data_IF_658751633969
#
_entry.id   IF_658751633969
#
_cell.length_a   1.000
_cell.length_b   1.000
_cell.length_c   1.000
_cell.angle_alpha   90.00
_cell.angle_beta   90.00
_cell.angle_gamma   90.00
#
_symmetry.space_group_name_H-M   'P 1'
#
loop_
_entity.id
_entity.type
_entity.pdbx_description
1 polymer ?
#
# COMPACT_ATOMS: atom_id res chain seq x y z
N UNK A 1 7.82 0.45 44.90
CA UNK A 1 6.46 -0.54 43.96
C UNK A 1 6.98 -0.79 42.37
N UNK A 2 7.42 -1.75 42.27
CA UNK A 2 7.55 -2.07 40.92
C UNK A 2 6.59 -1.82 39.88
N UNK A 3 7.27 -0.79 39.12
CA UNK A 3 6.73 -0.32 37.74
C UNK A 3 6.32 -0.91 37.30
N UNK A 4 5.05 -1.45 37.23
CA UNK A 4 4.00 -2.53 36.15
C UNK A 4 4.49 -1.50 34.52
N UNK A 5 5.22 -2.57 33.77
CA UNK A 5 5.83 -2.70 32.78
C UNK A 5 4.35 -2.04 31.41
N UNK A 6 4.34 -0.76 30.91
CA UNK A 6 3.54 -0.53 30.03
C UNK A 6 4.01 0.20 28.85
N UNK A 7 3.57 -0.17 27.98
CA UNK A 7 3.83 -0.22 26.78
C UNK A 7 2.55 -0.11 25.65
N UNK A 8 2.78 1.42 24.75
CA UNK A 8 1.97 1.70 23.74
C UNK A 8 2.19 1.37 21.92
N UNK A 9 1.85 1.11 21.13
CA UNK A 9 2.27 0.57 20.02
C UNK A 9 1.36 1.20 19.12
N UNK A 10 1.52 1.95 18.17
CA UNK A 10 0.79 2.58 17.56
C UNK A 10 1.13 2.74 15.72
N UNK A 11 0.09 1.95 14.96
CA UNK A 11 0.18 2.07 13.86
C UNK A 11 -0.03 3.19 12.99
N UNK A 12 0.79 3.74 11.94
CA UNK A 12 0.71 5.28 11.85
C UNK A 12 -0.02 5.32 10.72
N UNK A 13 -0.42 4.19 9.61
CA UNK A 13 -1.41 4.19 8.58
C UNK A 13 -2.53 4.62 9.09
N UNK A 14 -3.19 4.72 10.30
CA UNK A 14 -3.65 4.24 11.43
C UNK A 14 -3.89 5.70 12.03
N UNK A 15 -3.36 6.77 11.36
CA UNK A 15 -3.45 8.18 12.05
C UNK A 15 -4.53 8.76 11.64
N UNK A 16 -5.02 9.28 12.52
CA UNK A 16 -6.58 10.22 12.22
C UNK A 16 -6.38 10.71 11.51
N UNK A 17 -5.35 12.04 12.06
CA UNK A 17 -5.24 13.33 10.57
C UNK A 17 -3.56 12.86 9.78
N UNK A 18 -3.43 12.78 8.76
CA UNK A 18 -2.79 11.96 8.02
C UNK A 18 -1.99 13.39 7.29
N UNK A 19 -2.47 15.02 8.16
CA UNK A 19 -1.82 16.22 7.40
C UNK A 19 -1.48 15.81 6.07
N UNK A 20 -0.39 16.04 5.13
CA UNK A 20 0.12 15.57 3.89
C UNK A 20 1.02 14.66 3.89
N UNK A 21 0.86 13.71 4.73
CA UNK A 21 1.55 12.10 4.63
C UNK A 21 0.17 11.07 3.81
N UNK A 22 0.74 10.57 2.86
CA UNK A 22 -0.42 9.40 2.53
C UNK A 22 0.47 8.37 3.09
N UNK A 23 -0.97 7.04 2.87
CA UNK A 23 -0.83 5.35 3.21
C UNK A 23 0.17 4.44 2.34
N UNK A 24 1.21 4.21 2.04
CA UNK A 24 1.29 3.51 0.71
C UNK A 24 1.51 1.79 1.60
N UNK A 25 0.88 1.49 0.63
CA UNK A 25 0.61 -0.02 0.67
C UNK A 25 1.47 -0.69 -0.22
N UNK A 26 2.65 -0.38 -0.82
CA UNK A 26 3.04 -1.05 -1.92
C UNK A 26 4.20 -2.51 -1.27
N UNK A 27 4.44 -2.09 -0.48
CA UNK A 27 5.91 -3.14 0.39
C UNK A 27 4.57 -3.73 1.53
N UNK A 28 3.63 -3.72 1.71
CA UNK A 28 3.25 -4.66 2.69
C UNK A 28 3.37 -6.37 2.90
N UNK A 29 3.95 -6.94 1.63
CA UNK A 29 4.27 -8.43 1.82
C UNK A 29 5.83 -8.65 2.36
N UNK A 30 6.89 -7.65 2.27
CA UNK A 30 7.88 -7.20 3.09
C UNK A 30 7.64 -6.37 4.02
N UNK A 31 7.10 -6.02 4.29
CA UNK A 31 7.23 -4.68 5.79
C UNK A 31 5.67 -5.20 7.14
N UNK A 32 4.89 -6.32 6.07
CA UNK A 32 3.56 -6.82 7.25
C UNK A 32 2.16 -6.04 7.21
N UNK A 33 2.82 -4.54 6.55
CA UNK A 33 2.06 -3.54 6.74
C UNK A 33 2.53 -2.49 5.48
N UNK A 34 1.26 -1.34 5.84
CA UNK A 34 1.30 -0.26 5.05
C UNK A 34 2.27 1.03 5.80
N UNK A 35 2.59 1.87 5.47
CA UNK A 35 3.40 2.87 6.55
C UNK A 35 2.86 4.36 5.94
N UNK A 36 2.83 5.58 6.82
CA UNK A 36 2.91 6.81 6.21
C UNK A 36 4.43 7.41 5.42
N UNK A 37 4.22 7.94 4.28
CA UNK A 37 5.00 8.53 3.52
C UNK A 37 4.73 10.06 3.63
N UNK A 38 5.67 10.66 3.48
CA UNK A 38 5.60 12.62 3.34
C UNK A 38 5.95 12.74 2.04
N UNK A 39 4.98 12.80 1.28
CA UNK A 39 5.15 12.55 -0.31
C UNK A 39 4.89 14.54 -0.92
N UNK A 40 6.08 15.58 -0.31
CA UNK A 40 6.15 17.09 -0.47
C UNK A 40 6.69 17.78 -1.74
N UNK A 41 7.28 16.45 -2.50
CA UNK A 41 7.86 16.78 -3.77
C UNK A 41 9.25 18.40 -3.22
N UNK A 42 9.70 17.75 -2.20
CA UNK A 42 10.36 18.71 -1.89
C UNK A 42 10.00 19.81 -0.73
N UNK A 43 9.15 20.26 -0.77
CA UNK A 43 8.43 20.91 0.86
C UNK A 43 7.73 20.27 1.57
N UNK A 44 8.34 20.53 2.77
CA UNK A 44 7.64 19.60 3.92
C UNK A 44 6.28 19.69 4.15
N UNK A 45 5.41 18.46 4.30
CA UNK A 45 4.11 18.22 4.08
C UNK A 45 3.55 18.65 5.73
N UNK A 46 2.46 18.84 5.51
CA UNK A 46 1.73 19.12 7.50
C UNK A 46 1.44 17.81 7.97
N UNK A 47 1.89 18.22 9.22
CA UNK A 47 2.36 17.11 10.32
C UNK A 47 0.76 15.63 9.90
N UNK A 48 1.65 15.22 10.43
CA UNK A 48 0.28 13.58 10.57
C UNK A 48 0.06 13.66 12.45
N UNK A 49 -0.78 13.57 12.52
CA UNK A 49 -1.05 12.98 13.95
C UNK A 49 -2.13 12.36 14.60
N UNK A 50 -1.96 11.93 15.90
CA UNK A 50 -3.45 11.21 16.15
C UNK A 50 -3.21 10.83 17.50
N UNK A 51 -4.58 10.60 18.34
CA UNK A 51 -4.37 10.47 19.71
C UNK A 51 -3.73 9.40 20.39
N UNK A 52 -3.19 8.89 21.76
CA UNK A 52 -2.47 7.81 21.93
C UNK A 52 -2.96 7.82 23.61
N UNK A 53 -3.34 6.84 24.08
CA UNK A 53 -3.87 7.17 25.85
C UNK A 53 -2.97 6.30 26.44
N UNK A 54 -2.49 7.33 27.44
CA UNK A 54 -1.20 6.97 28.28
C UNK A 54 -1.59 6.46 29.85
N UNK A 55 -0.74 5.20 29.92
CA UNK A 55 -1.45 4.67 30.98
C UNK A 55 -1.54 4.79 32.54
N UNK A 56 -0.23 6.07 32.26
CA UNK A 56 0.39 6.21 33.48
C UNK A 56 1.18 7.48 33.43
N UNK A 57 1.30 8.37 34.59
CA UNK A 57 1.99 9.70 34.28
C UNK A 57 3.52 9.09 34.55
N UNK A 58 4.49 9.60 33.70
CA UNK A 58 6.03 9.12 33.95
C UNK A 58 6.86 9.31 32.69
N UNK A 59 7.93 9.16 32.75
CA UNK A 59 8.36 9.23 31.73
C UNK A 59 8.86 7.75 30.61
N UNK A 60 8.42 8.21 29.51
CA UNK A 60 8.33 7.57 29.10
C UNK A 60 9.66 7.09 27.64
N UNK A 61 9.69 6.28 26.62
CA UNK A 61 11.30 6.04 25.57
C UNK A 61 10.20 5.88 24.60
N UNK A 62 10.85 6.64 23.54
CA UNK A 62 9.91 6.49 21.82
C UNK A 62 11.36 5.91 21.45
N UNK A 63 10.19 4.95 20.64
CA UNK A 63 10.64 4.44 18.91
C UNK A 63 10.27 4.70 17.93
N UNK A 64 10.52 4.74 16.62
CA UNK A 64 10.13 4.76 15.46
C UNK A 64 10.20 3.59 14.74
N UNK A 65 9.88 2.83 13.77
CA UNK A 65 10.24 1.89 12.60
C UNK A 65 10.38 3.12 11.55
N UNK A 66 11.18 2.77 10.82
CA UNK A 66 11.77 3.81 9.61
C UNK A 66 12.71 3.10 8.93
N UNK A 67 12.73 3.65 8.19
CA UNK A 67 14.03 3.77 7.11
C UNK A 67 14.59 5.06 6.53
N UNK A 68 16.05 4.95 5.96
CA UNK A 68 16.55 5.79 4.88
C UNK A 68 16.20 5.03 3.60
N UNK A 69 15.27 5.77 2.77
CA UNK A 69 15.28 5.57 1.27
C UNK A 69 16.10 5.49 0.38
N UNK A 70 17.05 7.09 0.65
CA UNK A 70 18.13 6.66 0.10
C UNK A 70 19.51 6.80 0.64
N UNK A 71 20.15 5.87 1.34
CA UNK A 71 20.96 6.13 2.09
C UNK A 71 22.09 6.31 1.19
N UNK A 72 22.90 7.37 2.07
CA UNK A 72 24.39 7.68 1.01
C UNK A 72 25.25 8.59 1.84
N UNK A 73 26.13 9.56 1.26
CA UNK A 73 26.89 10.62 1.69
C UNK A 73 26.56 11.90 1.62
N UNK A 74 25.38 11.91 2.34
CA UNK A 74 24.50 13.28 2.37
C UNK A 74 23.27 13.33 3.25
N UNK A 75 22.52 14.15 3.41
CA UNK A 75 21.75 14.41 4.52
C UNK A 75 20.61 13.78 4.27
N UNK A 76 20.25 12.55 4.87
CA UNK A 76 19.01 11.72 4.24
C UNK A 76 17.36 12.37 4.13
N UNK A 77 17.64 12.34 2.85
CA UNK A 77 16.19 13.20 2.64
C UNK A 77 14.86 12.93 3.12
N UNK A 78 14.29 11.54 3.76
CA UNK A 78 13.42 11.68 4.26
C UNK A 78 13.17 11.68 5.85
N UNK A 79 13.69 12.76 6.08
CA UNK A 79 14.20 13.17 7.93
C UNK A 79 12.59 13.90 8.34
N UNK A 80 12.22 13.24 9.77
CA UNK A 80 11.00 14.00 10.07
C UNK A 80 11.48 13.81 11.64
N UNK A 81 10.55 14.36 12.63
CA UNK A 81 10.29 14.68 14.35
C UNK A 81 9.17 14.04 14.50
N UNK A 82 9.46 13.68 16.00
CA UNK A 82 8.25 12.83 16.45
C UNK A 82 8.17 13.61 17.82
N UNK A 83 6.78 14.49 17.46
CA UNK A 83 6.35 15.40 19.06
C UNK A 83 5.13 14.48 19.71
N UNK A 84 5.15 14.23 21.30
CA UNK A 84 4.58 13.61 22.14
C UNK A 84 3.93 14.72 23.25
N UNK A 85 2.79 14.86 22.92
CA UNK A 85 2.05 16.02 23.63
C UNK A 85 2.76 17.73 23.23
N UNK A 86 2.90 18.52 23.78
CA UNK A 86 4.07 19.97 23.05
C UNK A 86 5.64 19.40 23.00
N UNK A 87 6.01 18.34 23.39
CA UNK A 87 7.46 18.14 23.74
C UNK A 87 7.94 17.40 22.49
N UNK A 88 8.97 18.20 21.92
CA UNK A 88 9.50 17.51 20.48
C UNK A 88 10.44 16.52 21.04
N UNK A 89 10.51 15.16 20.77
CA UNK A 89 11.77 14.35 20.54
C UNK A 89 12.96 14.93 20.40
N UNK A 90 14.07 14.45 21.13
CA UNK A 90 15.94 15.12 20.57
C UNK A 90 16.41 14.33 19.53
N UNK A 91 15.83 13.48 19.10
CA UNK A 91 16.51 12.86 17.76
C UNK A 91 15.17 12.79 16.93
N UNK A 92 15.74 13.20 15.26
CA UNK A 92 15.04 13.27 13.93
C UNK A 92 15.31 11.67 13.58
N UNK A 93 14.34 11.16 12.98
CA UNK A 93 13.84 9.87 11.79
C UNK A 93 14.50 9.55 10.56
N UNK A 94 14.53 8.42 10.31
CA UNK A 94 14.62 8.10 8.94
C UNK A 94 16.54 8.27 8.47
N UNK A 95 17.49 8.19 9.32
CA UNK A 95 18.67 8.16 9.07
C UNK A 95 19.19 6.84 9.13
N UNK A 96 18.61 5.69 8.92
CA UNK A 96 19.19 4.28 8.95
C UNK A 96 18.76 3.68 7.88
N UNK A 97 19.43 3.06 7.06
CA UNK A 97 19.25 1.93 6.15
C UNK A 97 18.86 0.75 6.48
N UNK A 98 17.33 0.36 5.73
CA UNK A 98 16.77 -1.11 6.30
C UNK A 98 15.95 -0.93 6.90
N UNK A 99 14.78 -1.30 7.21
CA UNK A 99 13.58 -1.51 8.06
C UNK A 99 13.78 -0.94 9.15
N UNK A 100 13.88 -0.74 10.74
CA UNK A 100 14.27 -0.98 11.76
C UNK A 100 13.90 0.04 13.20
N UNK A 101 13.57 -0.15 13.97
CA UNK A 101 13.32 0.42 15.33
C UNK A 101 14.06 1.46 15.44
N UNK A 102 14.32 2.74 15.60
CA UNK A 102 15.18 3.76 16.02
C UNK A 102 15.17 4.43 17.31
N UNK A 103 15.72 4.76 17.94
CA UNK A 103 15.09 5.53 18.93
C UNK A 103 15.02 6.83 18.93
N UNK A 104 13.91 7.41 19.58
CA UNK A 104 13.78 8.99 19.21
C UNK A 104 14.05 10.02 20.42
N UNK A 105 13.55 9.17 21.44
CA UNK A 105 14.35 10.01 22.98
C UNK A 105 12.92 9.31 23.88
N UNK A 106 13.49 10.38 25.15
CA UNK A 106 13.00 10.26 26.71
C UNK A 106 11.79 11.39 26.43
N UNK A 107 10.43 11.57 27.33
CA UNK A 107 9.68 12.57 27.17
C UNK A 107 8.99 11.87 28.77
N UNK A 108 8.33 13.16 29.48
CA UNK A 108 7.68 13.12 30.59
C UNK A 108 6.10 13.36 30.04
N UNK A 109 5.26 12.39 30.32
CA UNK A 109 4.08 12.43 29.84
C UNK A 109 2.87 12.20 31.44
N UNK A 110 2.16 12.69 31.22
CA UNK A 110 0.67 12.83 31.88
C UNK A 110 -0.11 11.74 31.62
N UNK A 111 -1.04 11.11 32.47
CA UNK A 111 -1.72 10.06 32.46
C UNK A 111 -3.10 10.68 31.28
N UNK A 112 -3.24 9.45 30.73
CA UNK A 112 -4.62 10.61 29.64
C UNK A 112 -4.57 10.74 28.32
N UNK A 113 -5.17 11.16 27.36
CA UNK A 113 -4.74 11.09 25.93
C UNK A 113 -4.13 12.39 26.08
N UNK A 114 -2.73 11.72 25.08
CA UNK A 114 -2.05 12.78 24.16
C UNK A 114 -1.88 12.28 22.99
N UNK A 115 -1.54 13.86 22.04
CA UNK A 115 -1.39 13.72 20.45
C UNK A 115 -0.20 13.32 20.16
N UNK A 116 -0.05 12.61 19.37
CA UNK A 116 1.24 12.00 19.02
C UNK A 116 1.46 13.00 17.75
N UNK A 117 2.53 13.24 16.76
CA UNK A 117 2.63 13.84 15.96
C UNK A 117 4.12 13.65 14.87
N UNK A 118 3.96 13.17 13.47
CA UNK A 118 5.31 12.73 12.62
C UNK A 118 5.17 14.93 11.90
N UNK A 119 6.30 15.64 12.12
CA UNK A 119 6.61 16.74 11.40
C UNK A 119 7.42 15.98 10.71
N UNK A 120 7.69 16.33 8.72
CA UNK A 120 8.03 16.07 8.28
C UNK A 120 9.07 17.59 7.91
N UNK A 121 10.49 17.23 7.91
CA UNK A 121 11.42 18.07 7.60
C UNK A 121 11.86 18.35 6.30
N UNK A 122 11.76 17.82 5.19
CA UNK A 122 12.00 17.86 3.72
C UNK A 122 11.29 17.55 2.82
N UNK A 123 10.09 17.42 2.68
CA UNK A 123 9.42 16.91 1.98
C UNK A 123 9.73 16.09 1.08
N UNK A 124 10.37 14.85 1.16
CA UNK A 124 11.08 14.19 0.68
C UNK A 124 11.34 12.62 1.01
N UNK A 125 9.94 12.16 0.86
CA UNK A 125 9.71 10.72 1.56
C UNK A 125 9.60 10.08 2.47
N UNK A 126 9.59 10.80 4.18
CA UNK A 126 10.01 10.46 5.22
C UNK A 126 9.20 9.12 5.29
N UNK A 127 9.32 8.21 6.06
CA UNK A 127 8.89 7.26 6.29
C UNK A 127 8.51 6.51 7.47
N UNK A 128 7.77 5.96 7.76
CA UNK A 128 7.04 5.49 8.96
C UNK A 128 6.05 4.53 9.11
N UNK A 129 6.59 3.63 9.92
CA UNK A 129 5.28 2.34 9.94
C UNK A 129 4.87 2.49 11.22
N UNK A 130 5.71 2.44 12.24
CA UNK A 130 4.78 2.28 13.33
C UNK A 130 6.08 3.21 14.59
N UNK A 131 4.98 3.39 15.88
CA UNK A 131 5.70 3.80 17.12
C UNK A 131 5.41 3.21 18.64
N UNK A 132 6.63 2.55 19.08
CA UNK A 132 6.42 1.79 20.01
C UNK A 132 7.03 3.12 21.36
N UNK A 133 6.30 3.11 22.57
CA UNK A 133 6.17 4.32 23.34
C UNK A 133 6.13 3.81 25.20
N UNK A 134 7.48 3.26 25.82
CA UNK A 134 7.45 2.65 26.43
C UNK A 134 7.50 3.12 27.70
N UNK A 135 7.58 2.53 28.72
CA UNK A 135 8.14 3.23 30.35
C UNK A 135 9.46 2.14 30.69
N UNK A 136 9.84 1.78 30.04
CA UNK A 136 11.36 1.14 29.96
C UNK A 136 12.06 1.23 28.87
N UNK A 137 13.69 1.66 28.84
CA UNK A 137 14.47 1.61 27.88
C UNK A 137 14.35 -0.25 27.09
N UNK A 138 13.92 -0.41 26.25
CA UNK A 138 13.72 -1.64 25.75
C UNK A 138 13.19 -1.79 24.08
N UNK A 139 14.39 -1.66 23.20
CA UNK A 139 14.07 -1.67 21.87
C UNK A 139 13.24 -2.73 21.31
N UNK A 140 11.99 -3.23 20.84
CA UNK A 140 11.90 -3.80 20.39
C UNK A 140 12.60 -4.54 19.39
N UNK A 141 12.33 -5.78 18.38
CA UNK A 141 12.78 -6.78 17.71
C UNK A 141 12.37 -6.61 16.29
N UNK A 142 13.08 -6.49 15.72
CA UNK A 142 12.45 -6.56 14.08
C UNK A 142 11.94 -7.64 13.43
N UNK A 143 11.92 -9.28 14.54
CA UNK A 143 11.48 -10.06 13.81
C UNK A 143 10.12 -10.59 13.23
N UNK A 144 9.45 -10.93 12.64
CA UNK A 144 8.11 -11.18 11.78
C UNK A 144 6.95 -11.04 12.46
N UNK A 145 6.77 -12.37 13.23
CA UNK A 145 6.17 -12.98 14.23
C UNK A 145 6.19 -11.84 15.42
N UNK A 146 7.15 -11.28 16.14
CA UNK A 146 7.02 -10.34 16.39
C UNK A 146 6.19 -9.04 16.41
N UNK A 147 6.62 -8.62 15.15
CA UNK A 147 5.97 -7.84 14.81
C UNK A 147 4.59 -7.75 14.87
N UNK A 148 4.00 -8.31 13.81
CA UNK A 148 2.88 -9.64 14.16
C UNK A 148 1.95 -9.71 15.46
N UNK A 149 2.71 -10.26 16.48
CA UNK A 149 2.35 -10.43 17.77
C UNK A 149 2.09 -8.99 18.49
N UNK A 150 2.98 -7.74 18.23
CA UNK A 150 2.74 -6.69 18.86
C UNK A 150 1.09 -6.03 17.86
N UNK A 151 1.29 -6.43 16.20
CA UNK A 151 0.55 -5.60 16.03
C UNK A 151 -0.98 -5.94 16.51
N UNK A 152 -1.36 -7.65 16.76
CA UNK A 152 -2.23 -8.27 17.10
C UNK A 152 -2.40 -7.84 18.70
N UNK A 153 -1.79 -7.33 19.52
CA UNK A 153 -2.04 -7.12 20.68
C UNK A 153 -2.34 -5.78 20.61
N UNK A 154 -1.91 -4.35 20.08
CA UNK A 154 -1.94 -3.26 20.69
C UNK A 154 -3.10 -2.62 19.55
N UNK A 155 -2.70 -3.31 18.56
CA UNK A 155 -3.63 -2.50 17.02
C UNK A 155 -5.23 -2.70 17.03
N UNK A 156 -5.67 -3.85 17.24
CA UNK A 156 -6.66 -4.71 17.47
C UNK A 156 -6.48 -5.93 16.22
N UNK A 157 -5.39 -5.62 15.37
CA UNK A 157 -5.07 -6.61 13.79
C UNK A 157 -5.75 -7.88 14.30
N UNK A 158 -6.85 -8.39 13.38
CA UNK A 158 -7.31 -9.47 13.13
C UNK A 158 -6.74 -10.46 12.49
N UNK A 159 -5.75 -11.54 13.12
CA UNK A 159 -5.33 -12.67 12.17
C UNK A 159 -6.45 -12.93 11.26
N UNK A 160 -7.95 -13.28 11.91
CA UNK A 160 -9.15 -13.66 11.56
C UNK A 160 -10.44 -13.19 11.31
N UNK A 161 -10.79 -12.80 9.90
CA UNK A 161 -11.84 -12.11 10.09
C UNK A 161 -12.87 -11.92 11.12
N UNK A 162 -13.65 -11.20 11.31
CA UNK A 162 -14.49 -10.88 12.57
C UNK A 162 -16.30 -11.19 11.38
N UNK A 163 -15.57 -10.60 10.34
CA UNK A 163 -17.27 -10.45 9.78
C UNK A 163 -16.56 -11.39 7.99
N UNK A 164 -17.93 -11.58 8.04
CA UNK A 164 -17.77 -12.53 6.71
C UNK A 164 -19.41 -12.16 6.07
N UNK A 165 -18.89 -11.68 4.37
CA UNK A 165 -19.55 -11.26 3.88
C UNK A 165 -19.64 -12.59 2.69
N UNK A 166 -20.51 -13.19 1.99
CA UNK A 166 -21.61 -13.52 1.07
C UNK A 166 -21.88 -13.25 -0.48
N UNK A 167 -21.11 -13.65 -1.58
CA UNK A 167 -20.99 -13.19 -2.84
C UNK A 167 -21.60 -14.32 -3.95
N UNK A 168 -21.65 -13.96 -4.83
CA UNK A 168 -22.14 -14.73 -6.36
C UNK A 168 -20.42 -14.84 -6.73
N UNK A 169 -19.81 -14.05 -6.64
CA UNK A 169 -18.57 -13.51 -7.42
C UNK A 169 -17.59 -12.60 -6.54
N UNK A 170 -16.15 -13.29 -6.26
CA UNK A 170 -15.11 -12.16 -5.53
C UNK A 170 -14.47 -12.25 -6.94
N UNK A 171 -14.18 -10.64 -7.22
CA UNK A 171 -12.92 -9.99 -8.08
C UNK A 171 -12.02 -9.22 -6.97
N UNK A 172 -10.82 -9.86 -7.51
CA UNK A 172 -9.29 -9.29 -6.65
C UNK A 172 -9.10 -8.37 -7.34
N UNK A 173 -8.98 -7.11 -7.54
CA UNK A 173 -7.92 -5.89 -8.28
C UNK A 173 -9.03 -5.13 -9.27
N UNK A 174 -9.00 -4.11 -8.79
CA UNK A 174 -10.16 -3.02 -9.38
C UNK A 174 -9.03 -2.67 -10.64
N UNK A 175 -8.44 -3.50 -11.35
CA UNK A 175 -7.64 -2.91 -12.29
C UNK A 175 -8.67 -2.83 -13.56
N UNK A 176 -8.57 -2.80 -15.08
CA UNK A 176 -9.44 -2.69 -16.23
C UNK A 176 -10.15 -4.10 -16.14
N UNK A 177 -9.06 -4.90 -16.40
CA UNK A 177 -9.95 -6.56 -16.04
C UNK A 177 -11.02 -7.11 -14.82
N UNK A 178 -10.27 -6.65 -13.76
CA UNK A 178 -11.63 -6.54 -12.79
C UNK A 178 -12.62 -6.14 -12.78
N UNK A 179 -12.51 -4.44 -13.01
CA UNK A 179 -13.91 -3.76 -13.80
C UNK A 179 -14.62 -4.55 -14.72
N UNK A 180 -13.92 -5.06 -15.83
CA UNK A 180 -14.55 -5.65 -16.78
C UNK A 180 -15.13 -6.90 -16.43
N UNK A 181 -14.79 -7.93 -15.52
CA UNK A 181 -14.92 -8.77 -15.43
C UNK A 181 -16.19 -8.46 -14.38
N UNK A 182 -16.27 -7.96 -13.13
CA UNK A 182 -17.03 -7.11 -12.31
C UNK A 182 -18.75 -6.55 -13.19
N UNK A 183 -18.40 -5.48 -13.99
CA UNK A 183 -19.74 -5.68 -14.89
C UNK A 183 -20.25 -6.60 -15.70
N UNK A 184 -19.68 -7.30 -16.51
CA UNK A 184 -19.77 -8.93 -17.27
C UNK A 184 -20.50 -9.43 -16.45
N UNK A 185 -20.29 -9.56 -14.88
CA UNK A 185 -20.81 -10.59 -14.08
C UNK A 185 -22.11 -10.28 -13.87
N UNK A 186 -22.00 -8.94 -13.60
CA UNK A 186 -23.23 -8.03 -13.04
C UNK A 186 -24.34 -7.74 -13.53
N UNK A 187 -24.40 -8.03 -15.14
CA UNK A 187 -25.27 -7.90 -15.92
C UNK A 187 -25.81 -9.36 -16.22
N UNK A 188 -24.87 -10.25 -15.71
CA UNK A 188 -25.43 -11.31 -15.72
C UNK A 188 -26.52 -11.91 -14.57
N UNK A 189 -26.49 -11.11 -13.79
CA UNK A 189 -27.37 -11.06 -12.54
C UNK A 189 -26.58 -11.17 -11.08
N UNK A 190 -25.32 -11.81 -11.32
CA UNK A 190 -24.44 -12.33 -10.08
C UNK A 190 -24.36 -11.04 -9.07
N UNK A 191 -24.52 -11.29 -7.77
CA UNK A 191 -23.52 -10.00 -6.90
C UNK A 191 -22.17 -10.21 -6.82
N UNK A 192 -21.96 -9.35 -6.87
CA UNK A 192 -20.28 -8.78 -7.33
C UNK A 192 -19.41 -8.11 -6.14
N UNK A 193 -18.82 -8.70 -5.25
CA UNK A 193 -17.54 -7.82 -4.34
C UNK A 193 -16.63 -7.71 -5.77
N UNK A 194 -16.19 -6.53 -5.55
CA UNK A 194 -14.86 -6.01 -6.06
C UNK A 194 -14.33 -5.00 -5.07
N UNK A 195 -13.19 -5.90 -4.90
CA UNK A 195 -11.86 -5.89 -3.74
C UNK A 195 -10.77 -5.06 -4.70
N UNK A 196 -10.42 -3.69 -3.55
CA UNK A 196 -9.34 -3.31 -4.15
C UNK A 196 -8.25 -2.73 -3.52
N UNK A 197 -7.23 -2.77 -3.24
CA UNK A 197 -6.38 -2.46 -2.30
C UNK A 197 -6.01 -0.49 -2.64
N UNK A 198 -6.51 -0.23 -3.31
CA UNK A 198 -6.46 1.60 -3.52
C UNK A 198 -7.62 2.58 -3.79
N UNK A 199 -7.78 3.44 -3.27
CA UNK A 199 -9.13 4.57 -3.21
C UNK A 199 -9.50 4.61 -4.40
N UNK A 200 -9.29 4.30 -5.83
CA UNK A 200 -8.97 4.33 -6.99
C UNK A 200 -9.17 3.12 -7.86
N UNK A 201 -10.10 3.33 -8.92
CA UNK A 201 -10.05 2.31 -10.08
C UNK A 201 -9.26 1.93 -10.90
N UNK A 202 -8.91 0.92 -12.05
CA UNK A 202 -8.22 1.19 -12.94
C UNK A 202 -6.56 0.73 -13.27
N UNK A 203 -5.92 0.67 -11.92
CA UNK A 203 -5.13 0.04 -11.94
C UNK A 203 -3.92 0.41 -12.23
N UNK A 204 -2.85 0.83 -13.56
CA UNK A 204 -1.82 1.29 -13.76
C UNK A 204 -2.63 2.54 -14.88
N UNK A 205 -3.49 2.59 -15.57
CA UNK A 205 -4.57 3.86 -15.92
C UNK A 205 -5.54 4.21 -15.02
N UNK A 206 -5.09 4.15 -13.25
CA UNK A 206 -5.65 4.95 -12.36
C UNK A 206 -5.36 6.67 -12.58
N UNK A 207 -5.80 7.14 -12.00
CA UNK A 207 -5.14 8.68 -11.62
C UNK A 207 -3.91 8.67 -10.79
N UNK A 208 -3.55 7.65 -10.44
CA UNK A 208 -2.10 7.43 -9.62
C UNK A 208 -0.94 7.00 -10.61
N UNK A 209 -1.47 6.43 -11.37
CA UNK A 209 -0.31 6.10 -12.47
C UNK A 209 -0.24 6.49 -13.57
N UNK A 210 -1.61 6.67 -14.38
CA UNK A 210 -2.24 7.48 -15.56
C UNK A 210 -0.96 6.90 -16.82
N UNK A 211 -1.08 5.53 -16.84
CA UNK A 211 -0.69 4.82 -18.15
C UNK A 211 -1.98 4.68 -19.39
N UNK A 212 -1.79 5.48 -20.29
CA UNK A 212 -3.19 5.15 -20.97
C UNK A 212 -3.50 3.51 -21.07
N UNK A 213 -4.71 3.54 -21.69
CA UNK A 213 -5.00 2.33 -22.14
C UNK A 213 -4.54 1.92 -24.06
N UNK A 214 -3.98 0.84 -23.96
CA UNK A 214 -4.18 0.30 -25.47
C UNK A 214 -4.78 -1.03 -25.20
N UNK A 215 -4.69 -1.81 -26.83
CA UNK A 215 -5.36 -2.85 -26.96
C UNK A 215 -7.05 -2.65 -28.54
N UNK A 216 -6.72 -4.27 -28.64
CA UNK A 216 -7.80 -4.45 -29.22
C UNK A 216 -8.94 -4.58 -28.37
N UNK A 217 -10.20 -4.08 -28.72
CA UNK A 217 -11.74 -4.29 -28.09
C UNK A 217 -12.02 -5.48 -28.06
N UNK A 218 -12.35 -6.34 -29.88
CA UNK A 218 -12.90 -7.32 -30.02
C UNK A 218 -14.38 -7.33 -29.92
N UNK A 219 -14.83 -8.66 -29.02
CA UNK A 219 -16.28 -8.39 -29.17
C UNK A 219 -16.79 -8.07 -27.76
N UNK A 220 -15.99 -7.10 -26.68
CA UNK A 220 -15.91 -6.80 -25.52
C UNK A 220 -16.44 -5.27 -26.02
N UNK A 221 -16.12 -4.72 -26.51
CA UNK A 221 -15.50 -2.83 -26.89
C UNK A 221 -17.01 -2.46 -26.32
N UNK A 222 -18.66 -3.43 -26.33
CA UNK A 222 -19.14 -2.16 -24.93
C UNK A 222 -18.84 -2.08 -23.87
N UNK A 223 -18.20 -3.03 -23.00
CA UNK A 223 -17.74 -2.70 -21.49
C UNK A 223 -16.40 -2.11 -21.33
N UNK A 224 -15.53 -2.38 -22.63
CA UNK A 224 -14.10 -1.90 -22.16
C UNK A 224 -14.42 -0.22 -22.91
N UNK A 225 -15.14 0.17 -23.62
CA UNK A 225 -15.59 1.68 -23.71
C UNK A 225 -16.21 2.25 -22.55
N UNK A 226 -16.70 1.34 -21.77
CA UNK A 226 -17.25 2.13 -20.01
C UNK A 226 -15.53 2.42 -19.33
N UNK A 227 -14.61 1.66 -19.46
CA UNK A 227 -13.58 1.48 -18.62
C UNK A 227 -11.85 2.37 -19.23
N UNK A 228 -12.04 2.02 -20.37
CA UNK A 228 -10.41 2.17 -21.04
C UNK A 228 -10.73 4.19 -20.51
N UNK A 229 -9.06 4.32 -21.51
CA UNK A 229 -8.74 6.19 -21.48
C UNK A 229 -8.94 6.80 -22.91
N UNK A 230 -8.87 7.73 -22.79
CA UNK A 230 -9.01 8.85 -23.92
C UNK A 230 -7.08 8.10 -24.35
N UNK A 231 -6.45 8.60 -25.22
CA UNK A 231 -5.08 8.48 -25.04
C UNK A 231 -3.98 9.96 -25.24
N UNK A 232 -4.15 10.14 -23.67
CA UNK A 232 -3.65 11.05 -23.31
C UNK A 232 -1.65 10.49 -23.79
N UNK A 233 -1.11 11.53 -22.96
CA UNK A 233 0.16 11.81 -23.01
C UNK A 233 0.69 10.38 -21.62
N UNK A 234 1.67 9.59 -21.29
CA UNK A 234 1.55 8.56 -20.26
C UNK A 234 1.64 9.67 -18.80
N UNK A 235 1.09 10.08 -17.83
CA UNK A 235 1.61 10.90 -16.82
C UNK A 235 0.57 11.90 -17.32
N UNK A 236 -0.58 11.90 -18.05
CA UNK A 236 -1.47 13.37 -18.19
C UNK A 236 -2.18 13.17 -16.75
N UNK A 237 -2.85 14.48 -16.21
CA UNK A 237 -3.26 14.88 -15.12
C UNK A 237 -5.41 14.43 -15.65
N UNK A 238 -5.71 14.49 -17.16
CA UNK A 238 -6.55 13.61 -17.40
C UNK A 238 -6.88 12.61 -17.33
N UNK A 239 -6.00 11.75 -16.63
CA UNK A 239 -6.84 10.35 -16.46
C UNK A 239 -7.45 10.27 -15.48
N UNK A 240 -7.38 11.26 -14.36
CA UNK A 240 -8.77 11.83 -13.76
C UNK A 240 -10.31 11.08 -13.96
N UNK A 241 -10.22 11.85 -15.19
CA UNK A 241 -11.92 12.02 -15.79
C UNK A 241 -12.06 10.70 -16.42
N UNK A 242 -11.12 9.85 -16.87
CA UNK A 242 -10.99 8.64 -16.97
C UNK A 242 -11.55 7.72 -15.75
N UNK A 243 -11.29 8.08 -14.88
CA UNK A 243 -10.98 7.24 -13.71
C UNK A 243 -12.55 7.59 -13.11
N UNK A 244 -12.94 8.67 -12.84
CA UNK A 244 -14.42 8.95 -12.87
C UNK A 244 -15.42 8.47 -13.67
N UNK A 245 -15.12 8.08 -14.70
CA UNK A 245 -15.80 7.02 -15.72
C UNK A 245 -15.99 6.05 -15.42
N UNK A 246 -15.04 5.31 -15.11
CA UNK A 246 -14.90 4.22 -14.65
C UNK A 246 -15.28 3.76 -13.71
N UNK A 247 -15.51 4.35 -12.35
CA UNK A 247 -16.38 4.78 -11.01
C UNK A 247 -17.75 4.84 -11.16
N UNK A 248 -18.01 5.74 -12.59
CA UNK A 248 -19.70 6.02 -12.47
C UNK A 248 -20.28 4.50 -13.53
N UNK A 249 -19.14 3.74 -13.86
CA UNK A 249 -19.49 2.85 -14.94
C UNK A 249 -19.90 1.36 -14.11
N UNK A 250 -19.08 1.20 -13.06
CA UNK A 250 -18.82 0.10 -12.13
C UNK A 250 -20.14 -0.02 -11.06
N UNK A 251 -20.18 1.79 -10.02
CA UNK A 251 -20.80 2.12 -9.13
C UNK A 251 -22.26 2.28 -9.78
N UNK A 252 -22.62 2.20 -11.59
CA UNK A 252 -23.68 2.28 -11.73
C UNK A 252 -24.35 0.93 -11.49
N UNK A 253 -23.76 0.01 -11.36
CA UNK A 253 -24.71 -1.29 -11.18
C UNK A 253 -24.71 -1.70 -9.78
N UNK A 254 -26.40 -2.06 -9.30
CA UNK A 254 -26.67 -2.30 -7.80
C UNK A 254 -26.38 -3.36 -7.40
N UNK A 255 -25.95 -4.36 -8.33
CA UNK A 255 -25.24 -5.58 -7.90
C UNK A 255 -24.01 -5.89 -7.82
N UNK A 256 -23.04 -4.60 -8.12
CA UNK A 256 -21.91 -4.50 -7.69
C UNK A 256 -21.07 -4.13 -6.14
N UNK A 257 -21.26 -4.41 -5.04
CA UNK A 257 -20.53 -4.03 -3.86
C UNK A 257 -18.91 -3.59 -4.28
N UNK A 258 -18.60 -2.47 -4.15
CA UNK A 258 -17.10 -2.35 -4.20
C UNK A 258 -16.70 -1.59 -3.14
N UNK A 259 -15.10 -2.41 -3.10
CA UNK A 259 -14.48 -2.36 -1.61
C UNK A 259 -13.21 -2.08 -2.04
N UNK A 260 -13.13 -0.46 -2.08
CA UNK A 260 -11.81 0.04 -1.80
C UNK A 260 -11.19 0.38 -0.32
N UNK A 261 -10.05 0.50 -0.74
CA UNK A 261 -8.68 -0.03 0.26
C UNK A 261 -8.47 -1.01 0.90
N UNK A 262 -9.01 -1.95 0.33
CA UNK A 262 -9.02 -3.54 0.97
C UNK A 262 -7.77 -4.54 0.28
N UNK A 263 -7.23 -4.64 0.80
CA UNK A 263 -6.41 -5.41 0.15
C UNK A 263 -6.49 -6.91 0.52
N UNK A 264 -6.48 -7.81 -0.45
CA UNK A 264 -6.30 -9.36 0.25
C UNK A 264 -5.04 -9.64 0.72
N UNK A 265 -5.13 -10.65 1.99
CA UNK A 265 -3.81 -10.64 2.42
C UNK A 265 -3.66 -12.39 2.41
N UNK A 266 -5.02 -13.42 2.19
CA UNK A 266 -5.36 -14.67 1.92
C UNK A 266 -5.95 -15.31 1.42
N UNK A 267 -5.66 -16.75 0.52
CA UNK A 267 -6.82 -17.34 -0.05
C UNK A 267 -6.94 -18.39 0.53
N UNK A 268 -8.30 -18.98 1.02
CA UNK A 268 -8.63 -20.10 1.99
C UNK A 268 -9.34 -21.16 1.40
N UNK A 269 -8.15 -22.03 1.65
CA UNK A 269 -8.54 -23.59 0.47
C UNK A 269 -8.85 -24.18 1.25
N UNK A 270 -9.76 -25.31 0.56
CA UNK A 270 -10.55 -26.62 1.39
C UNK A 270 -10.69 -27.37 -0.01
N UNK A 271 -10.81 -29.08 0.15
CA UNK A 271 -10.94 -29.84 -0.59
C UNK A 271 -10.55 -29.66 -2.23
N UNK A 272 -9.12 -28.67 -2.29
CA UNK A 272 -9.27 -27.84 -4.35
C UNK A 272 -10.02 -27.00 -4.60
N UNK A 273 -10.77 -26.54 -3.43
CA UNK A 273 -11.61 -25.31 -4.42
C UNK A 273 -11.20 -24.14 -3.22
N UNK A 274 -10.79 -23.04 -3.78
CA UNK A 274 -11.03 -21.53 -2.96
C UNK A 274 -12.41 -21.61 -1.50
N UNK A 275 -12.69 -21.39 -0.90
CA UNK A 275 -13.53 -21.58 0.04
C UNK A 275 -13.83 -19.44 0.10
N UNK A 276 -12.76 -19.30 0.60
CA UNK A 276 -12.86 -17.56 0.99
C UNK A 276 -11.70 -16.77 0.00
N UNK A 277 -11.61 -15.33 0.28
CA UNK A 277 -10.35 -14.57 0.25
C UNK A 277 -10.56 -13.80 1.34
N UNK A 278 -9.61 -13.55 2.48
CA UNK A 278 -9.85 -12.65 3.75
C UNK A 278 -8.83 -10.89 2.92
N UNK A 279 -9.42 -10.13 3.30
CA UNK A 279 -8.97 -8.81 2.92
C UNK A 279 -8.98 -7.85 4.06
N UNK A 280 -7.88 -7.14 4.05
CA UNK A 280 -7.79 -5.95 5.26
C UNK A 280 -8.10 -4.62 4.93
N UNK A 281 -8.50 -3.72 5.38
CA UNK A 281 -8.38 -2.18 5.30
C UNK A 281 -6.70 -1.66 5.24
N UNK A 282 -6.66 -0.63 4.50
CA UNK A 282 -4.87 -0.56 4.22
C UNK A 282 -4.99 0.59 5.42
N UNK A 283 -5.74 1.23 6.17
CA UNK A 283 -5.76 1.97 7.06
C UNK A 283 -6.21 2.05 8.66
N UNK A 284 -7.58 1.41 8.63
CA UNK A 284 -8.09 0.66 9.91
C UNK A 284 -8.06 -0.53 9.79
N UNK A 285 -7.02 -1.34 9.78
CA UNK A 285 -6.68 -2.47 9.88
C UNK A 285 -7.79 -3.69 9.59
N UNK A 286 -9.30 -3.02 9.71
CA UNK A 286 -10.79 -3.94 9.74
C UNK A 286 -10.53 -5.07 8.59
N UNK A 287 -10.87 -6.49 9.01
CA UNK A 287 -10.69 -7.60 8.05
C UNK A 287 -11.78 -7.78 7.90
N UNK A 288 -12.22 -8.21 6.29
CA UNK A 288 -13.40 -9.19 6.04
C UNK A 288 -12.94 -10.38 5.36
N UNK A 289 -13.64 -11.15 5.14
CA UNK A 289 -14.00 -12.61 4.72
C UNK A 289 -15.11 -12.68 3.54
N UNK A 290 -14.47 -12.73 2.63
CA UNK A 290 -15.76 -13.07 1.24
C UNK A 290 -15.56 -14.35 0.74
N UNK A 291 -16.91 -14.64 1.03
CA UNK A 291 -17.22 -16.05 0.65
C UNK A 291 -18.17 -15.97 -0.93
N UNK A 292 -17.48 -17.07 -1.87
CA UNK A 292 -18.19 -17.00 -2.99
C UNK A 292 -17.75 -18.23 -3.85
N UNK A 293 -19.15 -18.88 -4.64
CA UNK A 293 -18.64 -20.08 -5.49
C UNK A 293 -17.40 -19.78 -6.51
N UNK A 294 -17.17 -18.25 -6.81
CA UNK A 294 -16.53 -18.21 -7.94
C UNK A 294 -15.47 -16.53 -7.14
N UNK A 295 -14.16 -17.04 -8.06
CA UNK A 295 -13.04 -15.98 -8.05
C UNK A 295 -12.78 -15.71 -9.35
N UNK A 296 -12.21 -14.27 -9.07
CA UNK A 296 -11.38 -13.94 -10.33
C UNK A 296 -10.61 -13.36 -9.51
N UNK A 297 -9.16 -13.80 -10.44
CA UNK A 297 -7.49 -13.24 -9.36
C UNK A 297 -7.29 -12.06 -10.85
N UNK A 298 -7.53 -10.66 -10.39
CA UNK A 298 -7.07 -9.94 -11.16
C UNK A 298 -6.17 -8.57 -10.73
N UNK A 299 -5.21 -9.06 -9.13
CA UNK A 299 -4.27 -8.80 -8.60
C UNK A 299 -2.94 -8.01 -9.48
N UNK A 300 -2.80 -8.28 -11.08
CA UNK A 300 -1.59 -8.28 -11.89
C UNK A 300 -0.60 -9.39 -11.36
N UNK A 301 -0.23 -9.51 -10.37
CA UNK A 301 1.01 -10.49 -9.77
C UNK A 301 0.63 -11.67 -9.38
N UNK A 302 -0.89 -12.10 -9.67
CA UNK A 302 -1.72 -13.62 -9.34
C UNK A 302 -1.54 -13.68 -7.48
N UNK A 303 -1.55 -13.20 -6.82
CA UNK A 303 -1.44 -13.17 -5.26
C UNK A 303 -2.94 -14.27 -4.98
N UNK A 304 -3.81 -14.31 -5.62
CA UNK A 304 -5.38 -15.12 -4.75
C UNK A 304 -4.82 -16.92 -5.83
N UNK A 305 -4.30 -16.57 -6.61
CA UNK A 305 -3.98 -18.30 -7.10
C UNK A 305 -2.84 -18.68 -6.88
N UNK A 306 -1.42 -17.73 -6.30
CA UNK A 306 -0.31 -17.92 -5.42
C UNK A 306 -0.85 -18.64 -4.23
N UNK A 307 -1.55 -17.64 -3.60
CA UNK A 307 -2.23 -18.24 -1.91
C UNK A 307 -3.00 -19.36 -2.25
N UNK A 308 -3.90 -19.81 -3.16
CA UNK A 308 -4.39 -21.30 -3.56
C UNK A 308 -4.29 -22.33 -3.77
N UNK A 309 -2.48 -22.16 -3.67
CA UNK A 309 -1.76 -23.07 -4.23
C UNK A 309 -1.44 -23.34 -5.76
N UNK A 310 -2.22 -22.65 -6.38
CA UNK A 310 -1.82 -22.83 -8.40
C UNK A 310 -0.19 -23.01 -8.63
N UNK A 311 0.11 -23.75 -9.31
CA UNK A 311 1.47 -23.34 -10.24
C UNK A 311 1.64 -21.86 -10.56
N UNK A 312 2.97 -21.39 -10.39
CA UNK A 312 3.39 -20.21 -11.44
C UNK A 312 4.86 -20.45 -11.47
N UNK A 313 5.29 -18.96 -12.35
CA UNK A 313 6.23 -18.67 -13.00
C UNK A 313 6.84 -17.12 -11.82
N UNK A 314 7.90 -17.00 -11.95
CA UNK A 314 8.00 -16.05 -11.84
C UNK A 314 9.45 -15.47 -12.56
N UNK A 315 9.29 -13.90 -13.04
CA UNK A 315 10.50 -13.39 -14.47
C UNK A 315 9.93 -14.08 -15.40
N UNK A 316 10.92 -14.33 -16.11
CA UNK A 316 11.23 -14.79 -18.32
C UNK A 316 11.16 -16.19 -17.60
N UNK A 317 10.48 -17.39 -18.15
CA UNK A 317 10.42 -18.78 -18.46
C UNK A 317 11.75 -19.02 -19.44
N UNK A 318 12.19 -20.13 -19.92
CA UNK A 318 13.37 -20.61 -20.89
C UNK A 318 12.45 -20.21 -22.16
N UNK A 319 12.73 -20.00 -23.18
CA UNK A 319 12.22 -20.50 -24.60
C UNK A 319 11.78 -21.58 -24.54
N UNK A 320 12.62 -22.84 -24.02
CA UNK A 320 12.04 -23.77 -24.61
C UNK A 320 11.43 -24.84 -23.48
N UNK A 321 10.43 -24.03 -22.98
CA UNK A 321 9.51 -24.73 -21.82
C UNK A 321 8.22 -24.85 -22.90
N UNK A 322 7.82 -23.82 -23.71
CA UNK A 322 6.37 -23.55 -24.75
C UNK A 322 6.94 -23.64 -25.90
N UNK A 323 8.19 -23.40 -26.22
CA UNK A 323 9.18 -23.81 -27.57
C UNK A 323 8.94 -22.34 -28.53
N UNK A 324 8.91 -21.26 -27.75
CA UNK A 324 8.93 -20.15 -28.59
C UNK A 324 9.88 -19.29 -28.61
N UNK A 325 11.34 -20.40 -28.93
CA UNK A 325 12.61 -19.78 -29.44
C UNK A 325 12.15 -19.39 -30.91
N UNK A 326 12.91 -17.93 -30.98
CA UNK A 326 12.71 -17.31 -32.29
C UNK A 326 14.11 -16.80 -31.99
N UNK A 327 15.09 -17.90 -33.48
CA UNK A 327 16.38 -17.40 -33.83
C UNK A 327 16.16 -15.79 -34.36
N UNK A 328 15.17 -15.08 -35.10
CA UNK A 328 14.94 -13.86 -35.31
C UNK A 328 15.64 -12.79 -34.35
N UNK A 329 14.95 -12.89 -33.15
CA UNK A 329 14.62 -11.99 -31.75
C UNK A 329 15.62 -12.89 -30.54
N UNK A 330 16.68 -13.74 -31.06
CA UNK A 330 16.98 -14.23 -30.12
C UNK A 330 16.80 -14.39 -28.38
N UNK A 331 17.30 -13.69 -27.85
CA UNK A 331 16.86 -13.33 -26.23
C UNK A 331 15.61 -12.50 -25.66
N UNK A 332 15.18 -11.76 -26.81
CA UNK A 332 14.52 -10.59 -26.16
C UNK A 332 13.19 -10.56 -25.98
N UNK A 333 12.82 -12.14 -26.31
CA UNK A 333 11.21 -12.37 -25.80
C UNK A 333 11.30 -13.37 -24.52
N UNK A 334 11.86 -14.52 -24.73
CA UNK A 334 12.20 -15.52 -23.88
C UNK A 334 13.63 -16.06 -23.96
N UNK A 335 14.50 -15.88 -22.61
CA UNK A 335 15.86 -16.66 -22.99
C UNK A 335 16.01 -17.62 -23.35
N UNK A 336 17.19 -18.43 -22.97
CA UNK A 336 17.61 -19.66 -23.01
C UNK A 336 17.35 -20.40 -21.87
N UNK A 337 17.55 -19.40 -20.98
CA UNK A 337 17.69 -20.19 -19.44
C UNK A 337 16.47 -18.76 -18.34
N UNK A 338 16.08 -19.50 -17.98
CA UNK A 338 15.30 -18.89 -16.93
C UNK A 338 16.10 -17.98 -15.93
N UNK A 339 15.43 -16.58 -16.10
CA UNK A 339 15.38 -15.43 -14.95
C UNK A 339 14.75 -14.81 -14.53
N UNK A 340 14.75 -14.32 -13.09
CA UNK A 340 14.14 -12.93 -12.27
C UNK A 340 13.52 -11.97 -13.16
N UNK A 341 14.24 -11.81 -14.36
CA UNK A 341 13.53 -9.79 -14.28
C UNK A 341 12.22 -10.11 -14.74
N UNK A 342 11.68 -8.79 -14.20
CA UNK A 342 9.52 -8.71 -14.46
C UNK A 342 10.47 -6.76 -15.10
N UNK A 343 9.08 -6.57 -15.22
CA UNK A 343 9.08 -5.33 -15.66
C UNK A 343 9.37 -3.94 -14.69
N UNK A 344 9.79 -3.54 -14.97
CA UNK A 344 10.81 -2.19 -13.97
C UNK A 344 9.46 -1.41 -13.31
N UNK A 345 10.23 -0.63 -12.31
CA UNK A 345 9.24 0.64 -11.41
C UNK A 345 8.82 1.93 -13.11
N UNK A 346 7.93 2.04 -12.91
CA UNK A 346 7.69 3.94 -13.70
C UNK A 346 8.12 4.74 -13.05
N UNK A 347 8.99 6.24 -13.90
CA UNK A 347 8.90 7.57 -13.12
C UNK A 347 8.11 8.12 -13.43
N UNK A 348 7.30 9.02 -13.10
CA UNK A 348 6.55 9.78 -13.54
C UNK A 348 6.96 11.32 -13.00
N UNK A 349 7.30 12.27 -14.64
CA UNK A 349 7.83 13.26 -14.32
C UNK A 349 6.98 14.05 -15.44
N UNK A 350 6.90 15.80 -14.90
CA UNK A 350 6.24 16.20 -15.48
C UNK A 350 6.88 17.70 -15.40
N UNK A 351 6.99 18.33 -16.73
CA UNK A 351 7.56 19.65 -16.82
C UNK A 351 6.70 20.43 -17.11
N UNK A 352 6.41 21.68 -16.95
CA UNK A 352 5.54 23.03 -17.93
C UNK A 352 6.69 24.02 -18.07
N UNK A 353 5.91 24.34 -18.60
CA UNK A 353 7.20 25.54 -19.36
C UNK A 353 6.88 27.20 -18.17
N UNK A 354 7.83 27.71 -17.70
CA UNK A 354 7.92 28.46 -17.03
C UNK A 354 8.22 29.59 -17.48
N UNK A 355 7.78 30.75 -17.16
CA UNK A 355 8.24 32.43 -17.69
C UNK A 355 9.17 33.15 -16.90
N UNK A 356 9.73 32.05 -16.23
CA UNK A 356 10.67 32.47 -15.11
C UNK A 356 11.55 31.45 -14.67
N UNK A 357 12.96 31.71 -14.33
CA UNK A 357 13.86 30.69 -14.45
C UNK A 357 13.92 30.13 -12.84
N UNK A 358 13.69 28.36 -12.75
CA UNK A 358 13.52 28.01 -11.81
C UNK A 358 15.00 27.47 -11.64
N UNK A 359 15.69 27.35 -10.09
CA UNK A 359 16.82 26.56 -9.55
C UNK A 359 16.37 25.58 -8.85
N UNK A 360 16.79 24.27 -9.53
CA UNK A 360 16.05 23.16 -8.70
C UNK A 360 17.53 23.09 -7.63
N UNK A 361 16.96 22.71 -6.34
CA UNK A 361 17.82 22.53 -5.06
C UNK A 361 18.39 21.56 -5.31
N UNK A 362 19.76 21.34 -5.14
CA UNK A 362 20.63 20.26 -5.18
C UNK A 362 20.51 18.87 -4.01
N UNK A 363 20.24 18.11 -5.02
CA UNK A 363 19.01 16.65 -4.06
C UNK A 363 20.80 15.68 -4.65
N UNK A 364 21.37 15.65 -3.46
CA UNK A 364 22.59 14.99 -3.89
C UNK A 364 22.64 13.24 -3.70
N UNK A 365 21.60 13.20 -3.23
CA UNK A 365 20.83 11.65 -3.68
C UNK A 365 20.06 11.41 -4.69
N UNK A 366 19.62 12.02 -5.81
CA UNK A 366 19.19 11.88 -6.99
C UNK A 366 19.93 12.14 -8.34
#
# INVERSE_FOLDING_TARGET
>A
MSSCHKEIFVECEGFDNKGGWVVDPQFVEQMGSPYLMAHGMGEPVENASTSVDVPSSGNYHVWARTTDWAPGNWSPPGEFNIWLGEEKLPKSMGHYQGWGWNYAGKVKVKKGSTVVQLEDLTGFNGRCDALYISNRYRTPTNQQDYLLDMRNRFSGFVEKPEETLAFDLVVVGGGLAGCAASIAAAEQGLKVALIQDRPVLGGNASSEIRVHTLGIYGYFERILRMLDTEHYPNGSPLALEDEKKRHENVEGYSNISLFLNYRAFQANTGDQLISSVDARHTSSGEAIRFEAPYFVDCTGDGWIGYWAGAEFNYGREPDSLYGEAWEEYGELWSPEKEDLQVMGSSVLWRTYYSDSVNVFPEVPWA
#
